data_IF_486367102750
#
_entry.id   IF_486367102750
#
_cell.length_a   1.000
_cell.length_b   1.000
_cell.length_c   1.000
_cell.angle_alpha   90.00
_cell.angle_beta   90.00
_cell.angle_gamma   90.00
#
_symmetry.space_group_name_H-M   'P 1'
#
loop_
_entity.id
_entity.type
_entity.pdbx_description
1 polymer ?
#
# COMPACT_ATOMS: atom_id res chain seq x y z
N UNK A 1 -2.89 7.16 15.44
CA UNK A 1 -1.25 7.31 14.72
C UNK A 1 -0.96 7.17 13.34
N UNK A 2 -0.52 7.80 12.35
CA UNK A 2 -0.26 7.79 10.90
C UNK A 2 1.02 6.66 10.45
N UNK A 3 0.34 6.14 9.71
CA UNK A 3 1.74 5.33 9.24
C UNK A 3 2.82 5.63 8.65
N UNK A 4 3.86 5.76 8.80
CA UNK A 4 4.72 5.97 8.00
C UNK A 4 5.21 4.74 6.55
N UNK A 5 4.72 5.22 5.57
CA UNK A 5 5.09 4.08 4.79
C UNK A 5 5.61 4.68 3.33
N UNK A 6 6.22 3.86 2.40
CA UNK A 6 7.35 3.65 1.70
C UNK A 6 6.51 3.70 0.11
N UNK A 7 5.97 4.30 -0.53
CA UNK A 7 4.99 4.11 -2.03
C UNK A 7 6.42 3.73 -3.27
N UNK A 8 6.06 2.50 -3.75
CA UNK A 8 6.84 2.55 -5.19
C UNK A 8 5.22 2.03 -6.05
N UNK A 9 5.65 2.85 -7.27
CA UNK A 9 4.76 3.06 -8.15
C UNK A 9 5.41 2.68 -10.03
N UNK A 10 5.03 1.97 -10.40
CA UNK A 10 5.78 1.22 -11.54
C UNK A 10 4.52 1.34 -12.60
N UNK A 11 4.70 1.91 -13.73
CA UNK A 11 3.66 2.07 -14.67
C UNK A 11 4.03 0.31 -15.98
N UNK A 12 3.03 -0.75 -16.00
CA UNK A 12 2.51 -1.91 -16.31
C UNK A 12 1.95 -1.63 -17.61
N UNK A 13 1.71 -1.04 -18.79
CA UNK A 13 0.80 -1.33 -19.82
C UNK A 13 0.00 0.33 -19.49
N UNK A 14 -0.97 -0.37 -19.26
CA UNK A 14 -2.60 0.57 -18.45
C UNK A 14 -2.53 0.67 -17.03
N UNK A 15 -1.33 0.18 -16.46
CA UNK A 15 -1.88 -0.38 -15.11
C UNK A 15 -0.97 0.35 -14.41
N UNK A 16 -1.10 0.25 -13.03
CA UNK A 16 0.24 0.94 -12.19
C UNK A 16 0.48 -0.06 -11.24
N UNK A 17 1.56 -0.98 -11.23
CA UNK A 17 1.64 -1.41 -9.51
C UNK A 17 2.16 -0.83 -8.81
N UNK A 18 1.78 -1.21 -7.30
CA UNK A 18 2.12 -0.10 -6.37
C UNK A 18 2.68 -1.39 -5.80
N UNK A 19 3.38 -0.73 -5.10
CA UNK A 19 3.94 -1.79 -3.54
C UNK A 19 4.12 -0.50 -2.15
N UNK A 20 3.48 -0.88 -1.55
CA UNK A 20 3.43 -0.05 -0.03
C UNK A 20 4.46 -1.24 0.99
N UNK A 21 5.25 0.15 1.68
CA UNK A 21 5.91 -0.93 2.91
C UNK A 21 6.09 -0.19 4.08
N UNK A 22 5.55 -0.73 5.07
CA UNK A 22 5.40 0.22 6.55
C UNK A 22 6.46 0.13 7.16
N UNK A 23 7.10 1.54 7.52
CA UNK A 23 8.46 1.31 7.98
C UNK A 23 8.69 0.74 8.88
N UNK A 24 7.99 1.08 10.13
CA UNK A 24 7.74 0.58 11.58
C UNK A 24 7.76 -0.98 11.27
N UNK A 25 7.08 -1.83 10.71
CA UNK A 25 6.79 -3.17 10.70
C UNK A 25 7.48 -4.19 9.66
N UNK A 26 8.15 -3.65 8.58
CA UNK A 26 8.68 -3.99 7.58
C UNK A 26 7.45 -4.64 6.72
N UNK A 27 5.78 -4.52 7.13
CA UNK A 27 5.21 -5.69 6.22
C UNK A 27 4.60 -4.15 4.89
N UNK A 28 4.76 -5.51 3.81
CA UNK A 28 4.64 -4.89 2.37
C UNK A 28 3.22 -5.49 1.87
N UNK A 29 2.99 -4.18 1.10
CA UNK A 29 1.70 -4.97 0.25
C UNK A 29 1.68 -4.47 -0.91
N UNK A 30 1.05 -5.48 -1.77
CA UNK A 30 1.23 -4.81 -3.55
C UNK A 30 0.01 -5.43 -3.73
N UNK A 31 -0.62 -4.00 -5.12
CA UNK A 31 -1.94 -4.12 -5.66
C UNK A 31 -1.33 -3.78 -6.97
N UNK A 32 -2.50 -3.57 -8.21
CA UNK A 32 -2.20 -3.10 -9.40
C UNK A 32 -4.03 -1.88 -9.55
N UNK A 33 -3.42 -0.59 -10.02
CA UNK A 33 -4.41 0.13 -10.01
C UNK A 33 -4.49 1.06 -11.46
N UNK A 34 -5.68 1.24 -11.95
CA UNK A 34 -5.70 1.80 -13.38
C UNK A 34 -5.36 2.88 -13.57
N UNK A 35 -4.28 3.15 -14.60
CA UNK A 35 -3.21 4.44 -15.21
C UNK A 35 -4.37 5.96 -14.69
N UNK A 36 -5.46 5.47 -14.45
CA UNK A 36 -5.98 7.04 -14.33
C UNK A 36 -6.21 6.88 -12.63
N UNK A 37 -5.91 6.35 -11.82
CA UNK A 37 -6.11 6.47 -10.38
C UNK A 37 -5.15 8.04 -10.10
N UNK A 38 -5.38 8.97 -9.49
CA UNK A 38 -4.66 9.67 -8.96
C UNK A 38 -3.86 9.11 -7.82
N UNK A 39 -2.52 9.88 -7.41
CA UNK A 39 -1.47 9.27 -6.30
C UNK A 39 -2.28 9.30 -4.81
N UNK A 40 -3.15 10.47 -4.71
CA UNK A 40 -3.87 10.36 -3.64
C UNK A 40 -5.04 8.81 -3.37
N UNK A 41 -5.57 8.43 -4.17
CA UNK A 41 -6.15 7.53 -4.31
C UNK A 41 -5.16 6.29 -4.24
N UNK A 42 -4.55 6.52 -4.60
CA UNK A 42 -3.12 5.04 -4.49
C UNK A 42 -2.60 4.73 -3.03
N UNK A 43 -2.30 6.20 -2.74
CA UNK A 43 -1.85 6.56 -1.29
C UNK A 43 -2.75 5.89 -0.16
N UNK A 44 -4.10 6.18 -0.09
CA UNK A 44 -5.30 6.64 0.52
C UNK A 44 -5.57 4.38 0.44
N UNK A 45 -5.49 3.87 -0.49
CA UNK A 45 -5.39 2.55 -0.68
C UNK A 45 -4.51 1.75 0.01
N UNK A 46 -3.69 2.23 -0.39
CA UNK A 46 -2.35 1.58 0.21
C UNK A 46 -2.34 1.70 1.78
N UNK A 47 -2.59 2.67 2.36
CA UNK A 47 -2.52 2.96 3.82
C UNK A 47 -3.82 2.02 4.32
N UNK A 48 -5.24 1.56 3.44
CA UNK A 48 -6.47 1.10 4.36
C UNK A 48 -5.78 -0.92 3.96
N UNK A 49 -5.12 -0.98 2.84
CA UNK A 49 -4.69 -2.18 2.87
C UNK A 49 -3.21 -3.05 3.80
N UNK A 50 -2.46 -1.82 4.19
CA UNK A 50 -1.42 -1.94 5.42
C UNK A 50 -2.12 -1.77 6.41
N UNK A 51 -3.04 -1.40 6.62
CA UNK A 51 -3.71 -1.02 8.19
C UNK A 51 -4.31 -2.50 8.54
N UNK A 52 -4.93 -3.14 7.49
CA UNK A 52 -5.38 -4.07 7.56
C UNK A 52 -4.79 -5.48 7.92
N UNK A 53 -3.69 -5.51 7.05
CA UNK A 53 -2.63 -6.42 7.36
C UNK A 53 -1.66 -6.35 8.90
N UNK A 54 -1.73 -5.02 9.20
CA UNK A 54 -0.87 -5.19 10.03
C UNK A 54 -1.95 -5.47 11.15
N UNK A 55 -2.92 -5.11 11.58
CA UNK A 55 -4.00 -5.58 12.38
C UNK A 55 -4.13 -7.01 12.41
N UNK A 56 -4.25 -7.41 11.12
CA UNK A 56 -4.57 -8.69 11.21
C UNK A 56 -3.29 -9.81 11.55
N UNK A 57 -2.14 -9.66 11.63
CA UNK A 57 -0.98 -10.30 11.94
C UNK A 57 -0.64 -9.54 14.03
N UNK A 58 -1.39 -8.78 13.85
CA UNK A 58 -0.92 -8.39 15.38
C UNK A 58 -2.40 -9.49 16.20
N UNK A 59 -3.14 -9.72 15.84
CA UNK A 59 -4.46 -10.63 16.13
C UNK A 59 -3.85 -12.19 15.86
N UNK A 60 -3.22 -12.35 15.37
CA UNK A 60 -2.26 -13.82 14.92
C UNK A 60 -1.36 -13.88 15.96
N UNK A 61 -0.85 -12.93 16.49
CA UNK A 61 0.18 -13.20 17.63
C UNK A 61 0.23 -13.57 19.17
#
# INVERSE_FOLDING_TARGET
MALSIILEISRVGNSQKVTAVDEATGIEVSFVAPVSASRMDIERLARSKLAYVIAKKSAES
#
